data_IF_987617677018
#
_entry.id   IF_987617677018
#
_cell.length_a   1.000
_cell.length_b   1.000
_cell.length_c   1.000
_cell.angle_alpha   90.00
_cell.angle_beta   90.00
_cell.angle_gamma   90.00
#
_symmetry.space_group_name_H-M   'P 1'
#
loop_
_entity.id
_entity.type
_entity.pdbx_description
1 polymer ?
#
# COMPACT_ATOMS: atom_id res chain seq x y z
N UNK A 1 33.96 -8.80 10.20
CA UNK A 1 32.58 -7.68 10.81
C UNK A 1 33.58 -6.88 12.09
N UNK A 2 33.40 -5.46 11.93
CA UNK A 2 33.84 -4.62 12.77
C UNK A 2 33.43 -4.89 13.92
N UNK A 3 33.69 -4.72 15.70
CA UNK A 3 33.47 -5.08 16.38
C UNK A 3 32.53 -4.03 16.73
N UNK A 4 32.42 -2.71 16.68
CA UNK A 4 30.91 -1.79 16.99
C UNK A 4 29.87 -2.19 16.47
N UNK A 5 29.95 -2.79 15.21
CA UNK A 5 28.55 -3.57 14.10
C UNK A 5 28.60 -4.60 15.37
N UNK A 6 29.33 -5.58 15.87
CA UNK A 6 28.80 -6.71 16.81
C UNK A 6 28.28 -6.17 18.39
N UNK A 7 28.94 -5.38 18.72
CA UNK A 7 28.06 -4.86 19.56
C UNK A 7 26.91 -4.07 19.56
N UNK A 8 26.66 -3.46 18.36
CA UNK A 8 25.02 -3.08 18.26
C UNK A 8 24.07 -4.41 18.05
N UNK A 9 24.52 -5.71 17.16
CA UNK A 9 23.74 -6.63 16.92
C UNK A 9 23.85 -7.51 18.19
N UNK A 10 24.88 -7.67 18.86
CA UNK A 10 24.23 -8.04 20.18
C UNK A 10 23.16 -7.37 21.27
N UNK A 11 23.27 -5.90 21.20
CA UNK A 11 22.25 -5.05 21.59
C UNK A 11 20.72 -5.51 21.19
N UNK A 12 20.80 -5.67 20.06
CA UNK A 12 18.96 -5.93 19.50
C UNK A 12 19.15 -7.65 19.47
N UNK A 13 19.85 -8.19 20.24
CA UNK A 13 19.62 -9.86 20.28
C UNK A 13 19.79 -10.29 18.86
N UNK A 14 20.36 -9.97 17.75
CA UNK A 14 20.39 -10.93 16.46
C UNK A 14 21.74 -12.35 16.67
N UNK A 15 20.92 -13.33 16.43
CA UNK A 15 21.73 -14.56 16.28
C UNK A 15 22.63 -14.64 15.73
N UNK A 16 23.54 -15.43 16.00
CA UNK A 16 25.36 -15.47 15.37
C UNK A 16 25.42 -16.23 14.22
N UNK A 17 24.12 -17.02 13.84
CA UNK A 17 23.64 -17.52 12.32
C UNK A 17 23.58 -15.81 11.47
N UNK A 18 22.37 -15.30 12.00
CA UNK A 18 22.61 -13.70 11.20
C UNK A 18 23.45 -12.62 10.82
N UNK A 19 24.17 -12.90 11.96
CA UNK A 19 25.32 -11.93 12.02
C UNK A 19 26.47 -12.36 10.85
N UNK A 20 26.40 -13.91 10.66
CA UNK A 20 27.51 -14.47 9.74
C UNK A 20 27.38 -13.60 8.36
N UNK A 21 25.45 -12.85 7.98
CA UNK A 21 25.27 -12.57 6.70
C UNK A 21 26.27 -10.87 6.48
N UNK A 22 26.73 -10.43 7.74
CA UNK A 22 27.24 -9.37 7.82
C UNK A 22 29.06 -9.23 7.82
N UNK A 23 29.61 -10.80 7.52
CA UNK A 23 31.00 -10.81 7.95
C UNK A 23 31.50 -9.54 6.54
N UNK A 24 32.41 -8.95 6.95
CA UNK A 24 33.20 -8.38 6.33
C UNK A 24 32.55 -6.74 6.29
N UNK A 25 31.26 -6.46 7.16
CA UNK A 25 31.06 -5.45 7.23
C UNK A 25 30.95 -4.45 8.21
N UNK A 26 31.31 -2.68 8.02
CA UNK A 26 31.66 -1.84 8.99
C UNK A 26 30.67 -0.90 9.59
N UNK A 27 30.88 -0.69 10.75
CA UNK A 27 29.91 0.77 11.04
C UNK A 27 30.81 1.65 10.84
N UNK A 28 30.70 2.89 10.02
CA UNK A 28 31.24 3.96 9.30
C UNK A 28 30.75 4.69 10.81
N UNK A 29 29.44 5.08 10.93
CA UNK A 29 29.14 6.30 11.83
C UNK A 29 27.44 5.73 11.99
N UNK A 30 27.67 6.23 13.41
CA UNK A 30 25.92 6.30 14.13
C UNK A 30 25.59 8.05 14.49
N UNK A 31 24.54 8.41 13.60
CA UNK A 31 23.94 9.72 13.83
C UNK A 31 22.56 9.11 14.98
N UNK A 32 22.71 10.42 16.04
CA UNK A 32 22.20 10.09 16.78
C UNK A 32 20.88 10.90 16.90
N UNK A 33 19.84 11.48 16.25
CA UNK A 33 19.01 12.80 16.85
C UNK A 33 18.14 12.77 17.94
N UNK A 34 18.03 13.78 18.87
CA UNK A 34 17.80 13.68 19.69
C UNK A 34 16.40 14.73 20.06
N UNK A 35 15.99 14.69 18.72
CA UNK A 35 14.75 15.90 18.70
C UNK A 35 13.41 15.10 18.41
N UNK A 36 13.96 13.49 17.94
CA UNK A 36 12.84 12.54 17.38
C UNK A 36 13.06 11.55 18.01
N UNK A 37 14.13 11.44 18.49
CA UNK A 37 14.33 10.24 19.29
C UNK A 37 15.21 9.07 18.33
N UNK A 38 15.75 9.68 17.41
CA UNK A 38 16.22 8.48 16.23
C UNK A 38 17.71 8.09 15.92
N UNK A 39 17.83 7.00 15.77
CA UNK A 39 19.01 7.00 15.20
C UNK A 39 19.65 6.30 13.85
N UNK A 40 20.37 6.53 13.49
CA UNK A 40 20.42 6.31 11.98
C UNK A 40 22.20 5.91 11.96
N UNK A 41 22.24 4.95 10.92
CA UNK A 41 23.36 4.00 11.30
C UNK A 41 24.07 4.00 10.00
N UNK A 42 25.11 3.87 9.46
CA UNK A 42 25.84 4.31 8.33
C UNK A 42 26.58 3.02 8.25
N UNK A 43 26.70 2.30 7.54
CA UNK A 43 27.18 0.74 7.08
C UNK A 43 27.23 0.30 6.14
N UNK A 44 28.54 0.01 5.65
CA UNK A 44 29.62 -0.50 4.66
C UNK A 44 29.56 -1.82 4.72
N UNK A 45 29.06 -2.32 3.66
CA UNK A 45 28.75 -3.91 3.20
C UNK A 45 29.75 -4.26 2.47
N UNK A 46 30.13 -5.32 1.98
CA UNK A 46 30.59 -6.12 1.28
C UNK A 46 29.90 -6.39 -0.02
N UNK A 47 28.54 -7.06 0.15
CA UNK A 47 27.30 -6.88 -0.69
C UNK A 47 26.50 -7.10 0.06
N UNK A 48 24.98 -6.68 -0.48
CA UNK A 48 23.82 -6.01 -0.15
C UNK A 48 23.32 -7.36 0.40
N UNK A 49 22.43 -7.26 1.71
CA UNK A 49 21.83 -8.23 2.53
C UNK A 49 20.57 -8.80 1.92
N UNK A 50 19.92 -9.60 1.98
CA UNK A 50 18.61 -10.05 1.82
C UNK A 50 17.64 -9.49 2.64
N UNK A 51 16.77 -9.11 1.75
CA UNK A 51 15.20 -8.26 2.51
C UNK A 51 14.47 -8.63 3.41
N UNK A 52 14.70 -10.28 3.89
CA UNK A 52 14.08 -11.09 5.14
C UNK A 52 15.04 -10.74 6.38
N UNK A 53 16.45 -10.75 6.14
CA UNK A 53 17.74 -9.93 7.17
C UNK A 53 17.15 -8.79 7.38
N UNK A 54 17.08 -7.91 6.37
CA UNK A 54 17.15 -6.36 6.27
C UNK A 54 15.50 -5.74 7.46
N UNK A 55 14.55 -6.89 6.84
CA UNK A 55 13.13 -6.73 7.82
C UNK A 55 13.38 -7.45 9.43
N UNK A 56 14.35 -8.55 9.53
CA UNK A 56 14.75 -8.78 10.66
C UNK A 56 15.18 -7.80 11.75
N UNK A 57 16.26 -7.48 10.85
CA UNK A 57 17.20 -6.28 11.92
C UNK A 57 16.35 -5.06 12.31
N UNK A 58 15.45 -4.77 11.19
CA UNK A 58 14.17 -3.58 11.57
C UNK A 58 13.76 -3.94 12.82
N UNK A 59 13.00 -5.20 13.17
CA UNK A 59 12.03 -5.41 13.78
C UNK A 59 12.88 -5.73 15.27
N UNK A 60 13.79 -6.19 14.97
CA UNK A 60 14.60 -6.40 16.73
C UNK A 60 15.01 -4.90 17.27
N UNK A 61 15.20 -4.14 16.35
CA UNK A 61 16.15 -2.89 16.31
C UNK A 61 14.71 -1.61 17.32
N UNK A 62 13.32 -2.37 17.19
CA UNK A 62 12.21 -1.37 17.87
C UNK A 62 12.58 -1.80 19.10
N UNK A 63 13.52 -2.91 20.05
CA UNK A 63 13.62 -3.49 21.17
C UNK A 63 14.86 -1.84 21.95
N UNK A 64 14.99 -1.20 20.64
CA UNK A 64 16.19 -0.24 21.76
C UNK A 64 15.29 1.16 22.28
N UNK A 65 15.62 0.53 24.03
CA UNK A 65 14.72 1.56 24.57
C UNK A 65 15.11 3.10 24.15
N UNK A 66 16.43 3.60 23.81
CA UNK A 66 16.98 4.71 24.08
C UNK A 66 16.68 5.36 22.42
N UNK A 67 16.11 4.72 21.75
CA UNK A 67 15.74 5.14 20.38
C UNK A 67 14.67 4.84 20.08
N UNK A 68 13.40 5.62 19.47
CA UNK A 68 12.36 5.78 18.95
C UNK A 68 12.23 4.92 17.94
N UNK A 69 13.27 5.79 16.97
CA UNK A 69 13.37 4.77 15.73
C UNK A 69 14.81 4.56 15.32
N UNK A 70 15.67 3.38 14.45
CA UNK A 70 16.27 3.29 13.97
C UNK A 70 16.29 3.27 12.55
N UNK A 71 17.17 3.86 11.79
CA UNK A 71 17.47 4.20 10.43
C UNK A 71 18.86 3.14 9.76
N UNK A 72 18.35 2.76 8.64
CA UNK A 72 19.94 1.62 8.10
C UNK A 72 20.13 2.71 6.65
N UNK A 73 21.41 3.14 6.36
CA UNK A 73 22.12 3.66 5.06
C UNK A 73 23.01 2.65 5.37
N UNK A 74 23.41 1.80 3.85
CA UNK A 74 23.70 0.96 3.96
C UNK A 74 25.00 1.98 2.06
N UNK A 75 25.94 1.08 2.11
CA UNK A 75 26.84 1.51 1.09
C UNK A 75 27.56 0.00 0.58
N UNK A 76 27.34 -0.33 -0.76
CA UNK A 76 27.90 -1.39 -1.25
C UNK A 76 28.02 -1.13 -2.62
N UNK A 77 28.73 -2.38 -3.78
CA UNK A 77 28.66 -1.89 -4.74
C UNK A 77 27.97 -3.19 -5.82
N UNK A 78 27.38 -3.36 -5.12
CA UNK A 78 26.50 -4.41 -5.99
C UNK A 78 25.13 -4.09 -5.85
N UNK A 79 24.19 -4.64 -7.34
CA UNK A 79 22.81 -4.86 -7.57
C UNK A 79 22.30 -5.91 -7.16
N UNK A 80 22.68 -6.90 -6.10
CA UNK A 80 21.72 -7.85 -5.23
C UNK A 80 20.85 -7.39 -4.62
N UNK A 81 19.65 -8.31 -4.75
CA UNK A 81 18.45 -8.14 -4.17
C UNK A 81 17.55 -6.79 -4.54
N UNK A 82 18.17 -5.78 -5.81
CA UNK A 82 17.28 -4.89 -5.81
C UNK A 82 15.95 -5.11 -5.82
N UNK A 83 15.43 -6.20 -7.10
CA UNK A 83 13.77 -6.54 -6.93
C UNK A 83 13.59 -6.74 -5.77
N UNK A 84 14.00 -7.50 -4.82
CA UNK A 84 13.58 -7.45 -3.94
C UNK A 84 13.43 -6.38 -2.82
N UNK A 85 14.03 -5.49 -2.97
CA UNK A 85 13.88 -4.32 -1.73
C UNK A 85 12.85 -3.23 -2.98
N UNK A 86 12.82 -3.44 -4.26
CA UNK A 86 11.53 -2.62 -4.65
C UNK A 86 10.29 -3.07 -4.21
N UNK A 87 9.77 -4.56 -4.33
CA UNK A 87 8.95 -4.98 -4.16
C UNK A 87 8.57 -4.72 -2.70
N UNK A 88 9.82 -5.32 -1.59
CA UNK A 88 9.33 -4.74 0.03
C UNK A 88 8.83 -3.35 -0.07
N UNK A 89 9.47 -2.12 -0.59
CA UNK A 89 8.86 -1.20 -0.42
C UNK A 89 7.35 -0.45 -0.90
N UNK A 90 7.74 -1.35 -1.98
CA UNK A 90 6.11 -1.26 -2.87
C UNK A 90 5.12 -1.42 -1.79
N UNK A 91 5.24 -2.85 -1.41
CA UNK A 91 4.06 -3.36 -0.70
C UNK A 91 3.91 -2.44 0.96
N UNK A 92 4.95 -2.08 1.39
CA UNK A 92 4.47 -0.99 2.58
C UNK A 92 3.58 0.31 2.18
N UNK A 93 4.02 0.69 1.09
CA UNK A 93 3.03 2.06 0.31
C UNK A 93 1.38 1.17 -0.10
N UNK A 94 1.64 -0.24 -0.77
CA UNK A 94 0.27 -0.34 -0.95
C UNK A 94 -0.73 -1.06 0.56
N UNK A 95 -0.30 -0.92 1.45
CA UNK A 95 -0.87 -0.90 3.01
C UNK A 95 -1.26 0.21 3.00
N UNK A 96 -0.68 1.36 2.65
CA UNK A 96 -1.04 2.58 3.23
C UNK A 96 -2.14 3.30 2.19
N UNK A 97 -1.70 2.77 0.92
CA UNK A 97 -2.76 3.76 -0.33
C UNK A 97 -3.32 2.44 -1.02
N UNK A 98 -4.69 2.18 -1.13
CA UNK A 98 -5.43 1.23 -1.43
C UNK A 98 -5.50 0.99 -3.43
N UNK A 99 -5.08 2.01 -3.67
CA UNK A 99 -5.02 2.55 -5.30
C UNK A 99 -3.85 1.98 -5.35
N UNK A 100 -3.16 1.78 -5.01
CA UNK A 100 -1.66 0.90 -5.54
C UNK A 100 -1.85 -0.20 -5.39
N UNK A 101 -3.06 -1.03 -5.21
CA UNK A 101 -3.26 -2.84 -5.10
C UNK A 101 -3.16 -3.47 -6.47
N UNK A 102 -3.92 -2.35 -7.39
CA UNK A 102 -3.82 -3.08 -8.82
C UNK A 102 -2.74 -3.22 -9.11
N UNK A 103 -1.74 -2.21 -8.81
CA UNK A 103 -0.05 -2.53 -9.28
C UNK A 103 0.37 -3.83 -8.86
N UNK A 104 0.97 -4.52 -9.86
CA UNK A 104 1.41 -6.01 -9.27
C UNK A 104 2.56 -6.02 -9.65
N UNK A 105 3.77 -7.06 -9.16
CA UNK A 105 5.12 -6.69 -9.24
C UNK A 105 5.46 -7.27 -10.45
N UNK A 106 4.50 -7.91 -11.28
CA UNK A 106 4.88 -7.71 -13.08
C UNK A 106 4.97 -6.71 -14.30
N UNK A 107 4.34 -5.61 -13.38
CA UNK A 107 4.22 -4.35 -13.40
C UNK A 107 5.46 -3.24 -12.96
N UNK A 108 6.44 -3.95 -11.98
CA UNK A 108 7.32 -3.07 -11.61
C UNK A 108 8.40 -3.55 -12.71
N UNK A 109 9.22 -3.01 -13.58
CA UNK A 109 9.83 -3.72 -14.58
C UNK A 109 11.01 -2.87 -14.54
N UNK A 110 12.35 -3.35 -14.32
CA UNK A 110 13.61 -2.78 -13.79
C UNK A 110 14.71 -3.23 -14.89
N UNK A 111 14.97 -2.43 -15.83
CA UNK A 111 15.99 -2.37 -16.70
C UNK A 111 17.07 -1.31 -16.57
N UNK A 112 18.71 -2.14 -16.38
CA UNK A 112 19.70 -1.24 -16.31
C UNK A 112 19.39 -0.32 -14.92
N UNK A 113 19.03 1.08 -14.69
CA UNK A 113 19.47 1.66 -13.61
C UNK A 113 17.72 2.45 -13.83
N UNK A 114 17.19 2.06 -14.91
CA UNK A 114 15.76 2.21 -14.92
C UNK A 114 14.95 1.55 -13.95
N UNK A 115 13.81 1.92 -12.92
CA UNK A 115 12.52 1.56 -12.56
C UNK A 115 11.46 2.08 -13.23
N UNK A 116 10.74 0.89 -14.26
CA UNK A 116 9.25 1.90 -14.79
C UNK A 116 8.07 0.94 -13.84
N UNK A 117 7.58 1.69 -13.52
CA UNK A 117 6.30 1.47 -12.69
C UNK A 117 4.43 1.46 -13.84
N UNK A 118 4.79 0.23 -14.17
CA UNK A 118 3.25 0.57 -15.41
C UNK A 118 1.78 0.78 -14.61
N UNK A 119 1.12 1.70 -14.87
CA UNK A 119 -0.07 1.98 -14.88
C UNK A 119 -1.07 1.90 -15.82
N UNK A 120 -2.75 1.59 -15.19
CA UNK A 120 -3.73 1.55 -16.34
C UNK A 120 -3.99 3.23 -16.34
N UNK A 121 -3.89 3.77 -15.63
CA UNK A 121 -4.92 5.29 -15.84
C UNK A 121 -3.62 6.47 -14.80
N UNK A 122 -4.11 7.65 -15.68
CA UNK A 122 -3.40 8.86 -14.91
C UNK A 122 -3.97 9.21 -13.41
N UNK A 123 -4.60 8.11 -12.38
CA UNK A 123 -4.92 8.81 -11.14
C UNK A 123 -3.38 8.09 -10.16
N UNK A 124 -3.48 6.43 -11.01
CA UNK A 124 -2.73 5.71 -10.77
C UNK A 124 -1.00 6.46 -10.98
N UNK A 125 -1.16 6.72 -11.98
CA UNK A 125 0.22 7.88 -12.11
C UNK A 125 0.20 8.78 -11.11
N UNK A 126 -0.07 9.65 -10.87
CA UNK A 126 0.03 10.77 -9.76
C UNK A 126 0.14 10.10 -8.77
N UNK A 127 -0.69 9.54 -8.27
CA UNK A 127 0.10 8.55 -6.92
C UNK A 127 1.23 8.01 -6.94
N UNK A 128 1.93 7.13 -8.08
CA UNK A 128 2.96 6.61 -8.24
C UNK A 128 3.92 7.86 -8.07
N UNK A 129 3.93 8.95 -8.80
CA UNK A 129 4.56 10.61 -9.00
C UNK A 129 4.63 10.57 -7.46
N UNK A 130 3.47 10.47 -6.39
CA UNK A 130 3.31 11.26 -5.37
C UNK A 130 4.22 10.44 -4.61
N UNK A 131 5.19 8.90 -4.76
CA UNK A 131 5.73 8.14 -3.91
C UNK A 131 7.21 7.85 -4.49
N UNK A 132 7.39 8.51 -5.91
CA UNK A 132 8.80 8.08 -6.40
C UNK A 132 9.75 8.67 -5.51
N UNK A 133 9.66 10.34 -5.15
CA UNK A 133 10.57 10.84 -3.78
C UNK A 133 10.83 10.09 -3.15
N UNK A 134 9.69 9.69 -2.52
CA UNK A 134 10.00 8.48 -1.29
C UNK A 134 10.80 6.98 -1.77
N UNK A 135 10.09 6.44 -2.50
CA UNK A 135 10.66 5.39 -3.10
C UNK A 135 12.42 5.01 -3.27
N UNK A 136 13.19 6.71 -4.50
CA UNK A 136 14.28 6.81 -4.41
C UNK A 136 15.01 6.71 -3.16
N UNK A 137 14.28 8.10 -2.16
CA UNK A 137 15.29 7.84 -0.79
C UNK A 137 15.18 6.67 -0.40
N UNK A 138 14.30 5.90 -0.45
CA UNK A 138 14.78 4.55 0.25
C UNK A 138 15.42 3.44 -0.03
N UNK A 139 15.57 3.31 -1.88
CA UNK A 139 16.56 2.73 -2.62
C UNK A 139 17.95 3.25 -2.31
N UNK A 140 18.11 4.54 -2.23
CA UNK A 140 18.98 5.34 -2.39
C UNK A 140 20.10 5.17 -0.47
N UNK A 141 18.99 4.99 0.29
CA UNK A 141 19.42 5.03 2.08
C UNK A 141 20.00 3.01 1.65
N UNK A 142 19.44 2.18 0.93
CA UNK A 142 19.43 0.82 0.70
C UNK A 142 20.67 0.66 0.17
N UNK A 143 21.55 1.68 -0.60
CA UNK A 143 22.56 1.43 -1.04
C UNK A 143 22.98 1.59 -2.39
N UNK A 144 21.55 1.50 -3.25
CA UNK A 144 21.40 1.80 -5.07
C UNK A 144 21.03 3.13 -5.18
N UNK A 145 22.62 3.36 -5.53
CA UNK A 145 22.73 4.56 -6.15
C UNK A 145 22.46 4.51 -8.09
N UNK A 146 22.41 5.58 -8.22
CA UNK A 146 21.97 6.26 -9.53
C UNK A 146 20.81 5.89 -10.22
N UNK A 147 20.02 5.28 -9.80
CA UNK A 147 18.51 4.73 -10.14
C UNK A 147 17.55 5.58 -10.09
N UNK A 148 16.98 5.77 -11.65
CA UNK A 148 15.41 6.28 -11.89
C UNK A 148 14.71 5.72 -11.72
N UNK A 149 13.58 6.31 -10.96
CA UNK A 149 12.10 5.75 -10.57
C UNK A 149 11.15 6.47 -11.95
N UNK A 150 10.56 5.44 -12.23
CA UNK A 150 9.13 6.51 -13.69
C UNK A 150 8.05 5.91 -13.10
N UNK A 151 6.60 6.22 -13.22
CA UNK A 151 5.63 5.85 -13.64
C UNK A 151 5.46 5.68 -14.94
N UNK A 152 4.95 4.72 -15.34
CA UNK A 152 4.42 4.88 -17.38
C UNK A 152 3.23 4.05 -17.14
N UNK A 153 2.36 5.07 -18.06
CA UNK A 153 0.68 4.53 -18.50
C UNK A 153 1.22 3.80 -19.53
N UNK A 154 0.85 1.97 -19.33
CA UNK A 154 0.37 1.36 -20.06
C UNK A 154 -0.71 1.92 -21.26
N UNK A 155 -0.48 1.96 -22.50
CA UNK A 155 -1.87 2.06 -23.52
C UNK A 155 -2.95 0.42 -23.68
N UNK A 156 -2.04 -0.50 -23.18
CA UNK A 156 -2.38 -2.03 -23.35
C UNK A 156 -3.56 -1.97 -22.08
N UNK A 157 -3.05 -1.75 -21.09
CA UNK A 157 -3.94 -2.13 -19.48
C UNK A 157 -4.64 -0.60 -19.72
N UNK A 158 -4.72 0.19 -20.32
CA UNK A 158 -5.56 1.30 -19.79
C UNK A 158 -6.89 1.05 -20.94
N UNK A 159 -6.14 0.19 -22.01
CA UNK A 159 -7.37 0.06 -23.19
C UNK A 159 -8.16 -1.75 -22.41
N UNK A 160 -7.36 -2.36 -21.85
CA UNK A 160 -7.83 -3.43 -21.01
C UNK A 160 -9.15 -3.11 -19.89
N UNK A 161 -8.83 -1.74 -19.55
CA UNK A 161 -9.38 -1.14 -18.43
C UNK A 161 -10.35 -0.65 -19.01
N UNK A 162 -10.69 -0.05 -19.80
CA UNK A 162 -11.68 0.49 -20.69
C UNK A 162 -12.13 -0.18 -21.08
N UNK A 163 -12.21 -1.29 -21.59
CA UNK A 163 -13.33 -2.58 -22.22
C UNK A 163 -13.66 -2.80 -21.16
N UNK A 164 -13.30 -3.15 -19.97
CA UNK A 164 -14.12 -4.13 -18.84
C UNK A 164 -14.60 -2.58 -18.35
N UNK A 165 -14.55 -1.50 -18.64
CA UNK A 165 -15.63 -0.36 -17.77
C UNK A 165 -16.59 -0.41 -18.68
N UNK A 166 -16.39 -0.30 -20.47
CA UNK A 166 -17.22 -0.68 -21.37
C UNK A 166 -18.22 -1.87 -21.91
N UNK A 167 -17.61 -3.36 -20.93
CA UNK A 167 -18.20 -4.61 -20.75
C UNK A 167 -19.15 -4.57 -19.91
N UNK A 168 -19.06 -3.86 -18.77
CA UNK A 168 -19.57 -3.58 -17.29
C UNK A 168 -20.76 -2.73 -17.69
N UNK A 169 -21.04 -2.00 -18.74
CA UNK A 169 -21.88 -0.86 -19.43
C UNK A 169 -22.71 -1.38 -20.42
N UNK A 170 -21.90 -2.10 -21.25
CA UNK A 170 -22.64 -3.00 -22.20
C UNK A 170 -23.67 -4.02 -21.79
N UNK A 171 -23.32 -4.82 -19.98
CA UNK A 171 -23.78 -5.72 -19.76
C UNK A 171 -25.07 -4.98 -18.90
N UNK A 172 -25.02 -3.93 -18.38
CA UNK A 172 -26.27 -2.97 -18.26
C UNK A 172 -27.45 -2.56 -19.22
N UNK A 173 -27.14 -2.53 -20.50
CA UNK A 173 -27.97 -1.76 -21.80
C UNK A 173 -28.70 -3.37 -22.28
N UNK A 174 -28.55 -4.57 -21.91
CA UNK A 174 -28.95 -5.46 -22.63
C UNK A 174 -30.14 -6.41 -21.60
N UNK A 175 -30.44 -5.54 -21.00
CA UNK A 175 -31.48 -6.57 -20.49
C UNK A 175 -33.00 -5.98 -20.59
N UNK A 176 -33.83 -6.78 -21.30
CA UNK A 176 -35.10 -6.57 -21.34
C UNK A 176 -36.28 -6.26 -20.10
N UNK A 177 -36.74 -5.10 -20.51
CA UNK A 177 -37.67 -4.26 -19.68
C UNK A 177 -38.85 -5.45 -19.19
N UNK A 178 -38.53 -6.85 -18.45
CA UNK A 178 -39.35 -6.91 -17.53
C UNK A 178 -38.67 -7.43 -16.11
N UNK A 179 -39.00 -6.58 -15.49
CA UNK A 179 -39.06 -6.57 -13.95
C UNK A 179 -38.16 -5.69 -13.28
N UNK A 180 -38.74 -4.60 -12.97
CA UNK A 180 -37.29 -3.87 -11.99
C UNK A 180 -37.13 -4.67 -10.81
N UNK A 181 -36.21 -4.89 -10.84
CA UNK A 181 -35.58 -5.79 -9.35
C UNK A 181 -34.81 -4.58 -8.85
N UNK A 182 -35.27 -4.20 -7.62
CA UNK A 182 -35.02 -2.76 -6.65
C UNK A 182 -33.86 -3.26 -6.80
N UNK A 183 -32.87 -1.85 -7.35
CA UNK A 183 -31.04 -1.75 -7.74
C UNK A 183 -30.71 -1.45 -6.11
N UNK A 184 -31.71 -1.10 -5.14
CA UNK A 184 -31.37 -0.97 -3.46
C UNK A 184 -31.20 -2.57 -3.00
N UNK A 185 -29.69 -2.48 -2.48
CA UNK A 185 -29.13 -3.33 -2.02
C UNK A 185 -29.66 -3.29 -0.43
N UNK A 186 -29.02 -1.96 0.25
CA UNK A 186 -29.09 -2.23 1.55
C UNK A 186 -29.88 -0.75 2.15
N UNK A 187 -30.82 -0.32 3.10
CA UNK A 187 -31.05 0.65 3.61
C UNK A 187 -32.18 1.42 2.76
N UNK A 188 -32.39 3.07 2.65
CA UNK A 188 -33.45 3.61 1.54
C UNK A 188 -32.17 3.86 0.56
N UNK A 189 -33.66 4.31 -0.43
CA UNK A 189 -33.28 4.96 -1.64
C UNK A 189 -32.62 6.16 -1.34
N UNK A 190 -31.69 6.04 -1.78
CA UNK A 190 -30.49 7.28 -2.01
C UNK A 190 -30.65 8.29 -3.15
N UNK A 191 -31.56 9.54 -2.39
CA UNK A 191 -31.79 10.77 -3.07
C UNK A 191 -30.77 11.98 -2.99
N UNK A 192 -30.02 12.55 -3.94
CA UNK A 192 -29.29 13.69 -3.83
C UNK A 192 -27.82 13.56 -4.65
N UNK A 193 -27.26 14.64 -4.81
CA UNK A 193 -26.03 14.54 -5.36
C UNK A 193 -25.01 13.75 -4.79
N UNK A 194 -24.17 13.60 -5.58
CA UNK A 194 -23.32 12.78 -4.59
C UNK A 194 -21.50 13.78 -5.07
N UNK A 195 -21.14 13.66 -3.84
CA UNK A 195 -19.26 14.00 -3.56
C UNK A 195 -18.93 13.52 -4.29
N UNK A 196 -17.69 13.88 -4.58
CA UNK A 196 -16.46 13.58 -5.28
C UNK A 196 -15.39 13.09 -3.98
N UNK A 197 -14.65 12.09 -4.20
CA UNK A 197 -13.93 11.48 -2.68
C UNK A 197 -12.72 12.75 -2.13
N UNK A 198 -12.35 13.59 -3.48
CA UNK A 198 -10.73 14.40 -3.29
C UNK A 198 -11.40 15.53 -2.66
N UNK A 199 -13.32 15.98 -2.61
CA UNK A 199 -13.50 16.89 -1.33
C UNK A 199 -13.39 16.42 -0.42
N UNK A 200 -13.67 15.17 0.53
CA UNK A 200 -13.63 14.79 0.90
C UNK A 200 -12.39 15.26 2.31
N UNK A 201 -12.36 16.64 3.12
CA UNK A 201 -11.42 16.69 3.64
C UNK A 201 -11.33 16.42 5.34
N UNK A 202 -12.56 16.28 5.67
CA UNK A 202 -12.53 16.48 7.07
C UNK A 202 -13.57 15.63 7.66
N UNK A 203 -14.09 15.17 8.97
CA UNK A 203 -15.32 14.47 9.11
C UNK A 203 -16.38 15.11 8.59
N UNK A 204 -17.61 14.65 8.22
CA UNK A 204 -18.74 14.91 7.56
C UNK A 204 -20.16 14.39 7.90
N UNK A 205 -20.46 14.52 7.98
CA UNK A 205 -22.16 14.12 8.58
C UNK A 205 -22.68 13.84 7.03
N UNK A 206 -23.82 12.98 7.07
CA UNK A 206 -24.99 12.49 5.92
C UNK A 206 -23.85 12.91 4.14
N UNK A 207 -22.82 12.10 4.27
CA UNK A 207 -22.32 12.63 2.62
C UNK A 207 -22.75 10.74 1.44
N UNK A 208 -23.39 11.48 0.62
CA UNK A 208 -23.86 10.45 -0.31
C UNK A 208 -22.10 10.06 -1.47
N UNK A 209 -21.86 9.43 -2.19
CA UNK A 209 -21.26 9.23 -2.80
C UNK A 209 -21.08 7.82 -3.73
N UNK A 210 -20.53 8.27 -5.18
CA UNK A 210 -20.20 6.97 -6.06
C UNK A 210 -19.14 6.53 -6.45
N UNK A 211 -18.67 5.11 -5.92
CA UNK A 211 -17.57 4.69 -6.05
C UNK A 211 -17.86 3.39 -6.53
N UNK A 212 -16.38 3.26 -6.98
CA UNK A 212 -15.90 1.74 -7.48
C UNK A 212 -15.40 1.18 -6.68
N UNK A 213 -16.23 -0.23 -6.09
CA UNK A 213 -15.54 -1.23 -5.49
C UNK A 213 -14.24 -1.93 -5.64
N UNK A 214 -13.35 -1.85 -5.31
CA UNK A 214 -12.02 -2.58 -5.58
C UNK A 214 -11.40 -3.44 -4.67
N UNK A 215 -11.96 -3.79 -3.33
CA UNK A 215 -11.63 -4.90 -2.64
C UNK A 215 -12.46 -5.13 -1.49
N UNK A 216 -12.95 -6.23 -1.04
CA UNK A 216 -13.85 -6.39 0.09
C UNK A 216 -13.21 -7.40 1.18
N UNK A 217 -13.50 -6.52 2.64
CA UNK A 217 -13.00 -7.65 3.19
C UNK A 217 -13.96 -7.71 4.40
N UNK A 218 -13.91 -9.07 5.05
CA UNK A 218 -14.79 -9.14 6.73
C UNK A 218 -14.06 -9.88 7.69
N UNK A 219 -14.41 -8.92 8.83
CA UNK A 219 -13.81 -9.12 10.00
C UNK A 219 -14.35 -9.35 10.86
N UNK A 220 -15.20 -10.74 12.04
CA UNK A 220 -15.48 -10.71 12.94
C UNK A 220 -14.97 -10.38 13.76
N UNK A 221 -15.38 -9.57 15.14
CA UNK A 221 -14.64 -8.52 16.30
C UNK A 221 -15.20 -10.03 17.69
N UNK A 222 -14.17 -9.93 18.48
CA UNK A 222 -14.80 -10.78 19.63
C UNK A 222 -15.64 -10.45 20.19
N UNK A 223 -16.57 -9.34 20.15
CA UNK A 223 -18.05 -9.06 20.64
C UNK A 223 -18.73 -9.36 19.69
N UNK A 224 -18.13 -10.17 18.87
CA UNK A 224 -19.74 -10.62 18.07
C UNK A 224 -20.63 -9.68 16.56
N UNK A 225 -19.40 -8.38 16.43
CA UNK A 225 -19.90 -7.02 15.24
C UNK A 225 -18.73 -8.21 14.48
N UNK A 226 -19.75 -8.32 12.90
CA UNK A 226 -18.81 -8.12 11.85
C UNK A 226 -18.80 -6.70 11.27
N UNK A 227 -17.55 -6.58 10.89
CA UNK A 227 -16.87 -5.48 10.56
C UNK A 227 -16.66 -5.82 8.78
N UNK A 228 -17.52 -5.13 7.84
CA UNK A 228 -17.35 -5.15 6.55
C UNK A 228 -16.85 -3.97 6.20
N UNK A 229 -15.52 -4.63 5.71
CA UNK A 229 -14.69 -3.19 4.76
C UNK A 229 -14.42 -3.30 3.44
N UNK A 230 -14.93 -2.00 2.71
CA UNK A 230 -14.68 -1.92 1.09
C UNK A 230 -13.67 -0.83 1.07
N UNK A 231 -13.10 -1.19 0.21
CA UNK A 231 -12.04 -0.44 -0.46
C UNK A 231 -12.30 0.45 -1.92
N UNK A 232 -12.47 1.18 -1.63
CA UNK A 232 -13.51 2.31 -2.59
C UNK A 232 -12.66 3.21 -3.44
N UNK A 233 -13.17 3.83 -4.43
CA UNK A 233 -12.44 4.82 -5.38
C UNK A 233 -13.59 5.17 -6.21
N UNK A 234 -13.75 6.80 -7.24
CA UNK A 234 -14.12 7.76 -7.33
C UNK A 234 -13.52 8.02 -8.63
N UNK A 235 -11.66 7.51 -8.75
CA UNK A 235 -10.84 7.88 -9.98
C UNK A 235 -10.43 9.41 -8.35
N UNK A 236 -10.70 10.23 -7.81
CA UNK A 236 -10.42 11.28 -7.30
C UNK A 236 -9.58 11.19 -6.07
N UNK A 237 -9.88 10.13 -5.42
CA UNK A 237 -9.90 9.50 -4.13
C UNK A 237 -9.71 7.96 -3.92
N UNK A 238 -9.27 7.72 -2.62
CA UNK A 238 -9.71 6.59 -2.58
C UNK A 238 -9.65 6.53 -1.07
N UNK A 239 -11.04 5.99 -0.61
CA UNK A 239 -11.02 5.24 1.26
C UNK A 239 -11.43 4.49 1.22
N UNK A 240 -11.39 4.02 2.83
CA UNK A 240 -12.45 2.73 3.53
C UNK A 240 -13.81 2.96 4.18
N UNK A 241 -14.87 2.40 3.09
CA UNK A 241 -16.11 2.22 3.32
C UNK A 241 -16.26 1.11 4.52
N UNK A 242 -16.54 1.30 6.07
CA UNK A 242 -16.94 0.10 6.94
C UNK A 242 -18.65 0.15 7.52
N UNK A 243 -19.04 -1.09 7.37
CA UNK A 243 -20.10 -1.31 7.99
C UNK A 243 -19.72 -2.30 9.00
N UNK A 244 -20.93 -1.58 10.29
CA UNK A 244 -20.49 -2.43 11.60
C UNK A 244 -22.24 -2.88 11.48
N UNK A 245 -22.33 -4.43 12.20
CA UNK A 245 -23.39 -5.32 11.81
C UNK A 245 -23.33 -6.18 12.90
N UNK A 246 -24.28 -6.61 13.88
CA UNK A 246 -24.53 -7.91 14.18
C UNK A 246 -25.25 -8.65 13.64
N UNK A 247 -25.93 -8.38 12.43
CA UNK A 247 -27.03 -9.37 11.53
C UNK A 247 -26.23 -9.89 10.55
N UNK A 248 -26.43 -11.12 10.52
CA UNK A 248 -25.91 -12.16 10.20
C UNK A 248 -26.48 -12.09 8.34
N UNK A 249 -27.88 -12.03 8.53
CA UNK A 249 -28.45 -11.54 7.21
C UNK A 249 -27.78 -10.64 6.54
N UNK A 250 -28.03 -9.46 7.23
CA UNK A 250 -27.68 -8.22 6.10
C UNK A 250 -25.86 -8.71 5.80
N UNK A 251 -24.99 -8.99 6.96
CA UNK A 251 -23.59 -9.19 6.22
C UNK A 251 -23.76 -10.22 4.88
N UNK A 252 -24.14 -11.49 4.85
CA UNK A 252 -24.11 -12.31 3.88
C UNK A 252 -25.20 -11.50 2.69
N UNK A 253 -26.04 -10.64 2.93
CA UNK A 253 -26.33 -10.02 1.89
C UNK A 253 -25.44 -8.64 0.62
N UNK A 254 -24.85 -7.92 1.73
CA UNK A 254 -23.79 -6.73 1.52
C UNK A 254 -22.62 -7.96 0.66
N UNK A 255 -22.18 -9.04 1.37
CA UNK A 255 -21.10 -10.09 0.61
C UNK A 255 -21.43 -10.23 -0.28
N UNK A 256 -22.81 -10.62 -0.65
CA UNK A 256 -23.12 -11.17 -1.84
C UNK A 256 -23.70 -10.27 -3.12
N UNK A 257 -23.72 -9.04 -3.05
CA UNK A 257 -24.48 -7.85 -3.79
C UNK A 257 -23.60 -6.83 -3.96
N UNK A 258 -22.92 -6.73 -2.88
CA UNK A 258 -21.71 -5.40 -2.95
C UNK A 258 -20.37 -6.29 -3.70
N UNK A 259 -19.93 -6.69 -4.22
CA UNK A 259 -18.77 -7.24 -5.11
C UNK A 259 -17.31 -6.30 -5.47
N UNK A 260 -16.22 -6.97 -5.66
CA UNK A 260 -15.27 -6.28 -6.57
C UNK A 260 -15.96 -6.13 -8.16
N UNK A 261 -15.07 -4.80 -8.90
CA UNK A 261 -15.40 -4.69 -9.66
C UNK A 261 -16.35 -3.63 -10.44
N UNK A 262 -17.61 -3.43 -9.46
CA UNK A 262 -18.38 -2.75 -9.80
C UNK A 262 -18.68 -1.00 -8.65
N UNK A 263 -19.31 -0.60 -9.38
CA UNK A 263 -20.00 1.22 -9.41
C UNK A 263 -21.18 0.65 -8.46
N UNK A 264 -21.33 1.27 -7.31
CA UNK A 264 -22.01 1.79 -6.25
C UNK A 264 -22.31 2.70 -5.70
N UNK A 265 -23.61 3.44 -5.34
CA UNK A 265 -24.01 4.71 -4.29
C UNK A 265 -24.15 4.33 -3.16
N UNK A 266 -23.46 4.88 -2.46
CA UNK A 266 -23.65 4.79 -0.95
C UNK A 266 -23.81 5.67 -0.04
N UNK A 267 -24.19 6.00 1.02
CA UNK A 267 -24.36 6.98 1.85
C UNK A 267 -23.80 6.79 3.66
N UNK A 268 -23.15 7.43 4.02
CA UNK A 268 -23.23 7.33 5.08
C UNK A 268 -22.66 8.67 5.86
N UNK A 269 -21.67 8.43 6.93
CA UNK A 269 -20.83 9.29 7.42
C UNK A 269 -19.10 9.41 7.28
N UNK A 270 -18.36 10.50 7.35
CA UNK A 270 -16.53 10.52 7.74
C UNK A 270 -16.46 10.28 8.70
N UNK A 271 -15.40 9.79 9.33
CA UNK A 271 -15.08 10.20 10.77
C UNK A 271 -13.10 9.15 10.06
N UNK A 272 -12.56 10.38 11.05
CA UNK A 272 -11.16 10.29 11.20
C UNK A 272 -10.72 8.38 11.89
N UNK A 273 -10.02 7.56 11.28
CA UNK A 273 -9.68 6.49 11.65
C UNK A 273 -8.57 6.99 13.21
#
# INVERSE_FOLDING_TARGET
MDSKLVRYFNKINLSNELMNSFEGAKLENVVVDNSDLSWTLYITLPKMIDVKLFDTICTLSESIKEARRVYYVFKHDSNLYLNDYVSYIFKKYQEKCPMLTSIKEEDIKINDNIINIEVSNNVELDKINDIIPKLTAFLRRMGYLGLEVKGVLDEEKKNEASLLIKQSDYKASDVNLEKKESTLIFGNEIKGKTFELKNIIAEMNDVTIEVFVFGVELKETAKGFNIITYKISDYTDSLFAKVFTKDKEITKTLMKRVTEGSWYKMRGYVKND
#
